data_IF_431060448764
#
_entry.id   IF_431060448764
#
_cell.length_a   1.000
_cell.length_b   1.000
_cell.length_c   1.000
_cell.angle_alpha   90.00
_cell.angle_beta   90.00
_cell.angle_gamma   90.00
#
_symmetry.space_group_name_H-M   'P 1'
#
loop_
_entity.id
_entity.type
_entity.pdbx_description
1 polymer ?
#
# COMPACT_ATOMS: atom_id res chain seq x y z
N UNK A 1 33.68 -40.85 -10.45
CA UNK A 1 34.27 -39.63 -9.69
C UNK A 1 33.91 -38.07 -10.20
N UNK A 2 34.45 -37.96 -11.56
CA UNK A 2 33.98 -36.38 -11.65
C UNK A 2 32.24 -36.34 -12.39
N UNK A 3 31.69 -37.39 -12.83
CA UNK A 3 30.42 -37.12 -13.26
C UNK A 3 29.67 -36.39 -11.64
N UNK A 4 30.11 -37.73 -10.56
CA UNK A 4 29.39 -37.13 -8.99
C UNK A 4 29.42 -36.06 -8.79
N UNK A 5 30.50 -35.51 -8.90
CA UNK A 5 30.40 -34.22 -8.39
C UNK A 5 29.57 -33.07 -9.11
N UNK A 6 29.50 -33.28 -10.64
CA UNK A 6 28.75 -32.48 -11.79
C UNK A 6 27.56 -32.65 -11.38
N UNK A 7 26.73 -34.14 -11.03
CA UNK A 7 25.45 -34.09 -10.57
C UNK A 7 24.78 -33.66 -9.21
N UNK A 8 26.24 -33.26 -8.53
CA UNK A 8 26.13 -32.53 -6.59
C UNK A 8 25.97 -31.28 -6.87
N UNK A 9 26.55 -30.83 -8.01
CA UNK A 9 26.40 -29.27 -8.33
C UNK A 9 25.60 -28.76 -9.06
N UNK A 10 24.63 -29.90 -9.77
CA UNK A 10 23.74 -29.36 -10.58
C UNK A 10 22.69 -29.43 -10.04
N UNK A 11 22.55 -30.42 -8.66
CA UNK A 11 21.29 -30.39 -7.62
C UNK A 11 21.31 -29.42 -6.97
N UNK A 12 22.70 -29.10 -6.38
CA UNK A 12 22.60 -28.02 -5.77
C UNK A 12 22.50 -26.20 -5.67
N UNK A 13 22.60 -26.54 -7.85
CA UNK A 13 22.32 -25.21 -8.51
C UNK A 13 20.44 -25.18 -8.42
N UNK A 14 20.05 -26.53 -9.08
CA UNK A 14 18.35 -26.38 -8.58
C UNK A 14 17.99 -26.24 -7.12
N UNK A 15 18.34 -26.69 -6.12
CA UNK A 15 17.77 -26.37 -5.03
C UNK A 15 17.94 -25.10 -4.55
N UNK A 16 19.37 -24.14 -4.84
CA UNK A 16 19.41 -22.65 -4.81
C UNK A 16 18.38 -22.03 -5.75
N UNK A 17 17.99 -22.49 -7.07
CA UNK A 17 16.75 -21.53 -7.69
C UNK A 17 15.94 -21.90 -6.75
N UNK A 18 15.19 -23.34 -6.96
CA UNK A 18 14.00 -23.02 -6.08
C UNK A 18 13.76 -22.26 -5.01
N UNK A 19 14.80 -22.58 -4.00
CA UNK A 19 14.95 -21.39 -2.91
C UNK A 19 14.27 -20.00 -3.19
N UNK A 20 15.45 -19.75 -4.25
CA UNK A 20 15.57 -18.00 -4.49
C UNK A 20 13.62 -18.13 -5.23
N UNK A 21 13.19 -18.87 -6.08
CA UNK A 21 11.93 -18.88 -6.69
C UNK A 21 10.94 -18.77 -5.24
N UNK A 22 10.45 -19.84 -3.99
CA UNK A 22 10.24 -19.73 -3.00
C UNK A 22 10.23 -18.34 -2.41
N UNK A 23 11.52 -17.38 -2.15
CA UNK A 23 11.55 -16.20 -1.90
C UNK A 23 11.22 -15.25 -2.84
N UNK A 24 10.58 -15.29 -3.77
CA UNK A 24 10.08 -14.39 -5.34
C UNK A 24 8.89 -14.92 -5.19
N UNK A 25 7.79 -15.72 -4.49
CA UNK A 25 6.86 -15.99 -4.58
C UNK A 25 6.35 -15.60 -3.17
N UNK A 26 5.78 -14.75 -2.50
CA UNK A 26 4.27 -14.53 -1.85
C UNK A 26 4.55 -14.26 -0.92
N UNK A 27 5.55 -14.36 0.09
CA UNK A 27 5.57 -14.06 1.58
C UNK A 27 5.26 -12.90 2.00
N UNK A 28 4.18 -12.87 3.42
CA UNK A 28 3.59 -11.60 3.97
C UNK A 28 5.04 -10.77 4.53
N UNK A 29 5.80 -10.48 4.21
CA UNK A 29 6.96 -9.92 4.61
C UNK A 29 6.69 -8.46 5.19
N UNK A 30 7.13 -8.51 6.59
CA UNK A 30 6.90 -7.43 6.82
C UNK A 30 7.93 -6.40 6.31
N UNK A 31 7.58 -4.87 5.98
CA UNK A 31 8.64 -3.99 5.53
C UNK A 31 9.90 -3.63 6.53
N UNK A 32 11.18 -3.84 6.02
CA UNK A 32 12.32 -3.60 7.15
C UNK A 32 12.67 -2.29 6.71
N UNK A 33 12.41 -1.43 6.05
CA UNK A 33 12.36 -0.08 5.63
C UNK A 33 11.84 0.77 6.33
N UNK A 34 12.20 2.08 7.06
CA UNK A 34 11.15 3.31 7.49
C UNK A 34 10.26 3.46 6.62
N UNK A 35 10.73 3.94 5.29
CA UNK A 35 9.73 4.35 4.46
C UNK A 35 8.64 3.16 4.32
N UNK A 36 8.72 2.29 3.87
CA UNK A 36 8.11 0.95 3.87
C UNK A 36 7.60 0.69 5.22
N UNK A 37 7.32 0.47 6.22
CA UNK A 37 6.82 1.28 7.52
C UNK A 37 5.75 1.75 7.50
N UNK A 38 6.27 3.36 7.46
CA UNK A 38 5.52 4.64 6.94
C UNK A 38 4.71 4.71 5.80
N UNK A 39 4.49 3.47 4.48
CA UNK A 39 3.41 3.33 3.87
C UNK A 39 2.33 2.36 4.48
N UNK A 40 2.48 1.39 4.80
CA UNK A 40 1.68 0.66 5.73
C UNK A 40 1.17 1.11 6.85
N UNK A 41 1.31 2.40 7.63
CA UNK A 41 1.13 3.38 8.64
C UNK A 41 -0.15 4.14 8.07
N UNK A 42 0.26 4.60 7.31
CA UNK A 42 -0.37 5.33 6.45
C UNK A 42 -1.70 5.27 5.73
N UNK A 43 -1.44 3.20 4.89
CA UNK A 43 -2.78 3.01 4.37
C UNK A 43 -3.47 2.82 5.38
N UNK A 44 -3.38 2.03 6.83
CA UNK A 44 -3.83 1.22 7.78
C UNK A 44 -4.42 2.84 8.24
N UNK A 45 -3.89 4.01 8.87
CA UNK A 45 -4.43 4.96 8.90
C UNK A 45 -6.33 5.93 7.90
N UNK A 46 -5.55 5.08 6.41
CA UNK A 46 -6.62 5.42 5.90
C UNK A 46 -7.85 4.77 5.78
N UNK A 47 -7.90 3.42 6.01
CA UNK A 47 -8.88 2.62 6.39
C UNK A 47 -9.70 3.37 7.48
N UNK A 48 -8.73 3.08 8.72
CA UNK A 48 -9.40 3.54 10.22
C UNK A 48 -10.26 5.06 9.82
N UNK A 49 -9.45 5.97 9.37
CA UNK A 49 -10.43 6.89 8.49
C UNK A 49 -11.79 6.74 8.51
N UNK A 50 -11.74 5.68 6.78
CA UNK A 50 -12.82 5.50 6.17
C UNK A 50 -13.73 5.13 7.22
N UNK A 51 -13.38 4.16 7.97
CA UNK A 51 -14.49 3.33 8.74
C UNK A 51 -15.27 4.60 10.22
N UNK A 52 -13.87 5.37 10.62
CA UNK A 52 -14.72 6.78 11.17
C UNK A 52 -15.70 7.42 10.78
N UNK A 53 -15.50 7.74 9.03
CA UNK A 53 -16.36 8.12 8.49
C UNK A 53 -17.87 7.60 8.28
N UNK A 54 -17.41 5.71 8.26
CA UNK A 54 -19.07 5.56 7.95
C UNK A 54 -19.16 4.97 8.90
N UNK A 55 -18.89 4.43 10.37
CA UNK A 55 -19.62 5.28 11.71
C UNK A 55 -20.21 6.65 11.73
N UNK A 56 -19.81 7.88 11.67
CA UNK A 56 -20.01 9.12 11.64
C UNK A 56 -21.32 8.74 10.23
N UNK A 57 -21.73 8.68 9.20
CA UNK A 57 -22.91 8.88 8.52
C UNK A 57 -24.08 7.81 9.16
N UNK A 58 -23.30 6.35 9.49
CA UNK A 58 -24.38 5.49 10.16
C UNK A 58 -24.87 5.96 11.24
N UNK A 59 -24.64 7.26 12.08
CA UNK A 59 -24.82 8.07 12.96
C UNK A 59 -26.09 9.15 12.55
N UNK A 60 -26.57 9.18 11.32
CA UNK A 60 -27.19 10.00 10.40
C UNK A 60 -26.34 11.47 10.14
N UNK A 61 -25.39 11.32 10.16
CA UNK A 61 -24.74 12.49 9.58
C UNK A 61 -24.49 12.58 8.13
N UNK A 62 -25.09 13.38 7.29
CA UNK A 62 -24.58 13.34 5.77
C UNK A 62 -23.89 14.54 5.24
N UNK A 63 -23.60 13.97 4.01
CA UNK A 63 -22.28 15.22 3.58
C UNK A 63 -23.90 16.35 3.35
N UNK A 64 -23.39 17.52 2.88
CA UNK A 64 -23.64 18.67 2.73
C UNK A 64 -23.18 19.50 0.95
N UNK A 65 -23.73 20.33 0.17
CA UNK A 65 -23.43 20.79 -0.80
C UNK A 65 -21.66 20.94 -0.96
N UNK A 66 -21.24 21.97 0.47
CA UNK A 66 -19.77 22.27 0.33
C UNK A 66 -18.78 21.76 1.47
N UNK A 67 -17.55 21.62 1.11
CA UNK A 67 -16.91 20.58 2.28
C UNK A 67 -16.78 21.12 3.25
N UNK A 68 -17.64 22.67 3.75
CA UNK A 68 -17.80 23.38 5.45
C UNK A 68 -18.93 22.68 5.98
N UNK A 69 -20.10 22.23 5.15
CA UNK A 69 -21.14 21.79 6.08
C UNK A 69 -21.15 20.93 6.86
N UNK A 70 -20.38 20.14 6.54
CA UNK A 70 -20.13 19.23 7.55
C UNK A 70 -19.10 19.01 7.96
N UNK A 71 -18.14 19.62 8.18
CA UNK A 71 -16.40 19.22 9.13
C UNK A 71 -16.55 18.19 9.84
N UNK A 72 -17.38 17.32 10.31
CA UNK A 72 -17.57 15.87 11.26
C UNK A 72 -17.28 14.50 10.29
N UNK A 73 -17.31 15.02 8.52
CA UNK A 73 -16.86 14.38 7.74
C UNK A 73 -16.20 14.28 6.93
N UNK A 74 -16.21 15.77 6.31
CA UNK A 74 -15.15 16.21 5.45
C UNK A 74 -13.54 16.52 6.20
N UNK A 75 -13.78 16.65 7.40
CA UNK A 75 -12.21 16.35 8.09
C UNK A 75 -11.21 15.05 7.75
N UNK A 76 -12.30 14.11 8.70
CA UNK A 76 -11.84 12.79 8.41
C UNK A 76 -11.46 12.33 6.82
N UNK A 77 -12.78 12.72 6.05
CA UNK A 77 -12.13 12.01 4.72
C UNK A 77 -11.46 12.75 3.79
N UNK A 78 -10.99 14.03 4.15
CA UNK A 78 -9.77 14.65 3.15
C UNK A 78 -8.25 14.05 4.67
N UNK A 79 -8.54 13.70 5.48
CA UNK A 79 -7.15 13.24 6.19
C UNK A 79 -6.89 11.90 5.58
N UNK A 80 -7.98 11.19 5.41
CA UNK A 80 -7.95 9.85 4.41
C UNK A 80 -7.48 9.73 3.49
N UNK A 81 -7.86 10.70 2.53
CA UNK A 81 -7.22 11.25 1.61
C UNK A 81 -5.57 11.60 1.15
N UNK A 82 -5.44 12.16 2.37
CA UNK A 82 -3.97 12.64 2.84
C UNK A 82 -2.79 11.28 2.48
N UNK A 83 -3.75 10.56 3.90
CA UNK A 83 -3.05 9.57 4.23
C UNK A 83 -2.62 8.06 3.34
N UNK A 84 -4.00 7.79 1.82
CA UNK A 84 -3.64 7.51 1.07
C UNK A 84 -2.22 7.78 0.11
N UNK A 85 -2.63 8.69 -0.68
CA UNK A 85 -1.49 9.95 -1.10
C UNK A 85 -0.60 9.11 -0.56
N UNK A 86 -0.11 9.78 0.76
CA UNK A 86 1.20 9.24 1.64
C UNK A 86 1.57 8.03 1.52
N UNK A 87 0.62 7.34 1.51
CA UNK A 87 1.08 5.66 1.06
C UNK A 87 1.54 5.45 0.24
N UNK A 88 1.17 6.01 -1.17
CA UNK A 88 2.06 5.54 -2.16
C UNK A 88 2.92 6.64 -2.43
N UNK A 89 3.16 7.87 -1.82
CA UNK A 89 4.88 8.23 -2.15
C UNK A 89 5.68 7.63 -1.19
N UNK A 90 5.39 7.47 0.07
CA UNK A 90 6.28 6.61 0.87
C UNK A 90 6.73 5.36 0.49
N UNK A 91 5.69 4.85 -0.21
CA UNK A 91 6.15 3.31 -0.35
C UNK A 91 6.64 3.40 -2.25
N UNK A 92 6.83 4.12 -3.25
CA UNK A 92 7.33 4.36 -4.19
C UNK A 92 8.67 4.65 -3.63
N UNK A 93 8.94 5.71 -2.61
CA UNK A 93 10.35 6.04 -2.33
C UNK A 93 10.87 4.99 -1.49
N UNK A 94 10.70 3.93 -1.24
CA UNK A 94 11.03 3.15 -0.56
C UNK A 94 10.98 1.95 -1.33
N UNK A 95 10.51 1.35 -2.42
CA UNK A 95 10.99 0.27 -3.29
C UNK A 95 11.82 0.96 -4.23
N UNK A 96 12.02 2.15 -4.59
CA UNK A 96 13.41 2.84 -5.89
C UNK A 96 14.59 2.99 -4.62
N UNK A 97 14.40 3.98 -3.73
CA UNK A 97 15.41 4.62 -3.13
C UNK A 97 15.70 3.73 -1.91
N UNK A 98 14.96 2.80 -1.13
CA UNK A 98 15.58 2.22 -0.47
C UNK A 98 15.54 0.35 -0.86
N UNK A 99 15.00 0.04 -1.69
CA UNK A 99 15.17 -1.17 -2.72
C UNK A 99 14.10 -2.01 -1.95
N UNK A 100 12.74 -1.92 -1.38
CA UNK A 100 12.31 -2.20 -0.43
C UNK A 100 11.67 -2.98 -1.19
N UNK A 101 11.54 -4.93 -1.19
CA UNK A 101 10.91 -6.18 -2.01
C UNK A 101 9.67 -6.35 -1.16
N UNK A 102 9.46 -5.67 0.14
CA UNK A 102 7.91 -6.25 0.94
C UNK A 102 7.10 -5.94 -0.07
N UNK A 103 6.27 -7.27 -0.63
CA UNK A 103 4.99 -7.41 -1.25
C UNK A 103 3.45 -6.04 -0.39
N UNK A 104 3.87 -6.35 0.79
CA UNK A 104 2.65 -5.17 1.79
C UNK A 104 3.06 -3.62 0.93
N UNK A 105 4.17 -3.34 1.10
CA UNK A 105 4.67 -1.71 0.33
C UNK A 105 4.34 -1.89 -1.07
N UNK A 106 4.13 -2.81 -1.89
CA UNK A 106 3.77 -2.92 -3.39
C UNK A 106 2.13 -2.47 -3.31
N UNK A 107 1.35 -3.49 -2.30
CA UNK A 107 0.19 -3.40 -2.64
C UNK A 107 -0.40 -2.20 -1.88
N UNK A 108 0.24 -1.52 -0.24
CA UNK A 108 -0.08 -0.31 0.00
C UNK A 108 0.35 1.13 -1.21
N UNK A 109 1.24 0.87 -1.81
CA UNK A 109 1.56 2.13 -3.05
C UNK A 109 0.03 1.97 -4.08
N UNK A 110 -0.08 0.66 -4.50
CA UNK A 110 -0.97 0.20 -5.83
C UNK A 110 -2.46 0.79 -5.25
N UNK A 111 -2.63 0.73 -3.83
CA UNK A 111 -3.96 1.35 -3.27
C UNK A 111 -3.72 2.89 -2.82
N UNK A 112 -2.99 3.39 -2.29
CA UNK A 112 -2.45 4.85 -2.39
C UNK A 112 -2.13 5.64 -3.93
N UNK A 113 -2.17 4.57 -4.61
CA UNK A 113 -2.03 5.19 -6.34
C UNK A 113 -3.45 5.44 -7.10
N UNK A 114 -4.24 4.30 -6.36
CA UNK A 114 -6.00 4.43 -7.10
C UNK A 114 -7.12 5.74 -5.90
N UNK A 115 -5.99 5.75 -4.69
CA UNK A 115 -6.40 7.04 -4.05
C UNK A 115 -6.44 8.18 -4.82
N UNK A 116 -4.92 8.21 -5.31
CA UNK A 116 -4.53 9.75 -5.92
C UNK A 116 -5.05 9.72 -7.38
N UNK A 117 -5.76 8.60 -7.92
CA UNK A 117 -6.02 8.73 -9.37
C UNK A 117 -7.60 9.40 -9.15
N UNK A 118 -8.46 8.93 -8.50
CA UNK A 118 -9.58 8.82 -7.62
C UNK A 118 -9.57 10.86 -7.11
N UNK A 119 -8.68 11.20 -6.05
CA UNK A 119 -8.94 12.54 -5.61
C UNK A 119 -8.73 13.52 -7.07
N UNK A 120 -7.38 13.09 -7.86
CA UNK A 120 -7.47 13.95 -9.09
C UNK A 120 -8.73 14.08 -10.08
N UNK A 121 -9.45 12.78 -10.39
CA UNK A 121 -10.69 12.46 -11.11
C UNK A 121 -11.52 13.80 -10.45
N UNK A 122 -11.66 13.96 -9.34
CA UNK A 122 -12.76 14.29 -8.29
C UNK A 122 -12.33 15.38 -8.70
N UNK A 123 -11.19 16.31 -8.66
CA UNK A 123 -10.41 17.50 -8.93
C UNK A 123 -10.91 18.23 -10.43
N UNK A 124 -10.60 17.15 -11.38
CA UNK A 124 -10.93 17.19 -12.71
C UNK A 124 -12.20 17.46 -13.47
N UNK A 125 -13.04 17.19 -12.84
CA UNK A 125 -14.57 16.53 -13.14
C UNK A 125 -15.18 15.82 -11.94
N UNK A 126 -16.06 16.48 -11.33
CA UNK A 126 -16.57 15.54 -10.09
C UNK A 126 -17.38 14.50 -11.45
N UNK A 127 -17.30 13.33 -10.53
CA UNK A 127 -17.67 12.03 -11.06
C UNK A 127 -19.32 12.26 -10.71
N UNK A 128 -19.89 12.40 -11.70
CA UNK A 128 -21.70 12.85 -11.57
C UNK A 128 -22.27 11.48 -11.64
#
# INVERSE_FOLDING_TARGET
>A
MENDELNVRLFLLTESDYYAIIQINGGFNMPKTKLGKGSLICIGLFFILLVIVQLIVASGQTGGETFFDNLYISIPMFLAGIAGVLSFVLGIIGIIKSKERSALVFISSLIGLLILVFAVGEFLGPAH
#
